data_IF_136663616484
#
_entry.id   IF_136663616484
#
_cell.length_a   1.000
_cell.length_b   1.000
_cell.length_c   1.000
_cell.angle_alpha   90.00
_cell.angle_beta   90.00
_cell.angle_gamma   90.00
#
_symmetry.space_group_name_H-M   'P 1'
#
loop_
_entity.id
_entity.type
_entity.pdbx_description
1 polymer ?
#
# COMPACT_ATOMS: atom_id res chain seq x y z
N UNK A 1 0.22 -5.72 7.15
CA UNK A 1 -0.13 -4.83 8.23
C UNK A 1 -0.63 -3.32 7.60
N UNK A 2 -1.51 -2.94 8.64
CA UNK A 2 -2.57 -1.55 8.30
C UNK A 2 -1.21 -0.78 8.59
N UNK A 3 -1.67 0.67 8.48
CA UNK A 3 -1.21 1.61 9.01
C UNK A 3 -1.04 1.89 10.02
N UNK A 4 -2.43 1.27 10.88
CA UNK A 4 -2.59 2.11 12.58
C UNK A 4 -2.89 3.55 12.75
N UNK A 5 -3.16 4.06 11.16
CA UNK A 5 -3.27 5.73 11.65
C UNK A 5 -2.26 6.52 11.88
N UNK A 6 -1.05 5.58 11.51
CA UNK A 6 0.11 6.29 11.55
C UNK A 6 1.08 6.20 10.17
N UNK A 7 0.01 7.01 9.40
CA UNK A 7 0.18 6.78 7.74
C UNK A 7 1.35 7.04 7.21
N UNK A 8 2.56 8.12 7.55
CA UNK A 8 3.59 7.83 7.44
C UNK A 8 4.36 7.09 7.74
N UNK A 9 3.96 5.86 8.68
CA UNK A 9 5.04 4.78 8.46
C UNK A 9 4.99 3.73 7.17
N UNK A 10 4.16 3.76 6.26
CA UNK A 10 3.62 3.13 5.34
C UNK A 10 4.68 3.18 4.43
N UNK A 11 5.64 4.13 4.26
CA UNK A 11 6.53 4.78 3.49
C UNK A 11 7.92 4.30 4.42
N UNK A 12 8.09 4.43 5.46
CA UNK A 12 9.29 4.14 5.84
C UNK A 12 9.73 2.71 5.85
N UNK A 13 10.85 2.59 5.22
CA UNK A 13 11.31 1.15 5.16
C UNK A 13 11.67 0.63 6.52
N UNK A 14 11.50 0.84 7.28
CA UNK A 14 12.35 0.73 9.09
C UNK A 14 10.96 0.29 9.69
N UNK A 15 10.04 0.27 9.44
CA UNK A 15 8.17 0.10 9.91
C UNK A 15 7.58 -0.97 9.47
N UNK A 16 7.37 -1.78 9.97
CA UNK A 16 6.57 -2.97 9.38
C UNK A 16 4.96 -2.57 9.19
N UNK A 17 4.63 -1.29 9.34
CA UNK A 17 2.98 -0.33 9.49
C UNK A 17 3.16 -0.38 7.77
N UNK A 18 2.05 -0.60 7.29
CA UNK A 18 1.91 -0.57 5.58
C UNK A 18 2.63 -1.45 5.00
N UNK A 19 3.06 -2.90 5.24
CA UNK A 19 3.61 -3.63 4.60
C UNK A 19 2.88 -4.90 4.62
N UNK A 20 3.15 -5.53 3.19
CA UNK A 20 3.06 -6.63 3.37
C UNK A 20 4.45 -7.55 3.43
N UNK A 21 4.46 -8.81 4.25
CA UNK A 21 5.37 -9.75 4.66
C UNK A 21 5.25 -10.88 4.50
N UNK A 22 6.23 -11.67 4.09
CA UNK A 22 7.02 -13.04 4.47
C UNK A 22 7.74 -13.21 5.69
N UNK A 23 6.99 -14.39 6.29
CA UNK A 23 7.18 -15.07 7.46
C UNK A 23 7.95 -16.53 7.54
N UNK A 24 9.09 -16.82 7.52
CA UNK A 24 9.73 -18.08 7.89
C UNK A 24 9.10 -18.82 8.88
N UNK A 25 8.23 -20.05 9.25
CA UNK A 25 7.92 -20.17 9.95
C UNK A 25 8.44 -21.14 10.93
N UNK A 26 10.07 -21.41 10.43
CA UNK A 26 10.11 -22.29 11.29
C UNK A 26 11.19 -21.47 12.43
N UNK A 27 11.83 -20.09 11.58
CA UNK A 27 13.53 -19.36 12.53
C UNK A 27 12.35 -18.20 12.78
N UNK A 28 11.08 -17.56 12.32
CA UNK A 28 10.60 -16.34 12.75
C UNK A 28 11.25 -15.04 12.15
N UNK A 29 12.19 -15.33 10.61
CA UNK A 29 12.31 -14.57 10.44
C UNK A 29 11.11 -13.78 9.23
N UNK A 30 11.53 -12.93 9.15
CA UNK A 30 10.83 -12.07 7.96
C UNK A 30 11.00 -11.30 7.04
N UNK A 31 10.37 -10.66 5.87
CA UNK A 31 11.47 -10.11 4.77
C UNK A 31 9.88 -9.23 3.99
N UNK A 32 9.96 -7.89 4.42
CA UNK A 32 9.05 -7.47 3.76
C UNK A 32 8.95 -7.29 2.23
N UNK A 33 7.89 -7.43 1.25
CA UNK A 33 7.82 -8.20 0.03
C UNK A 33 7.06 -7.05 -0.85
N UNK A 34 6.39 -6.11 0.09
CA UNK A 34 5.59 -4.99 -0.81
C UNK A 34 5.11 -3.93 0.48
N UNK A 35 5.19 -2.58 0.03
CA UNK A 35 4.97 -1.36 1.04
C UNK A 35 4.03 -0.32 0.52
N UNK A 36 3.58 0.52 1.21
CA UNK A 36 2.63 1.71 0.56
C UNK A 36 1.40 1.69 0.96
N UNK A 37 0.93 0.59 1.51
CA UNK A 37 -0.72 -0.01 1.50
C UNK A 37 -0.99 0.69 2.87
N UNK A 38 -2.51 0.75 2.71
CA UNK A 38 -2.99 1.25 4.33
C UNK A 38 -3.92 0.18 5.16
N UNK A 39 -4.73 -0.44 4.61
CA UNK A 39 -5.46 -1.29 5.67
C UNK A 39 -5.52 -2.85 4.62
N UNK A 40 -4.60 -3.81 4.32
CA UNK A 40 -4.59 -5.01 4.13
C UNK A 40 -5.72 -5.84 4.70
N UNK A 41 -6.81 -6.15 3.85
CA UNK A 41 -7.81 -7.11 4.67
C UNK A 41 -7.72 -8.73 4.03
N UNK A 42 -7.29 -8.73 2.74
CA UNK A 42 -7.37 -10.17 2.29
C UNK A 42 -5.93 -10.43 1.31
N UNK A 43 -5.22 -11.97 1.41
CA UNK A 43 -4.37 -11.85 0.34
C UNK A 43 -4.33 -13.30 0.15
N UNK A 44 -4.07 -13.84 -1.39
CA UNK A 44 -4.60 -14.94 -2.02
C UNK A 44 -3.08 -14.91 -3.02
N UNK A 45 -2.34 -16.38 -2.53
CA UNK A 45 -1.59 -16.73 -3.84
C UNK A 45 -1.60 -17.37 -4.65
N UNK A 46 -1.69 -16.64 -5.73
CA UNK A 46 -1.55 -17.81 -7.34
C UNK A 46 -0.33 -18.20 -7.42
N UNK A 47 -0.29 -19.48 -6.79
CA UNK A 47 1.07 -20.21 -6.77
C UNK A 47 1.60 -20.44 -8.17
N UNK A 48 0.38 -20.90 -9.35
CA UNK A 48 1.04 -21.14 -10.81
C UNK A 48 1.36 -20.41 -11.71
N UNK A 49 1.07 -18.86 -11.26
CA UNK A 49 1.32 -18.01 -11.95
C UNK A 49 1.49 -16.75 -11.24
N UNK A 50 2.67 -16.95 -10.17
CA UNK A 50 3.74 -16.88 -9.19
C UNK A 50 2.87 -14.96 -9.14
N UNK A 51 1.88 -14.89 -8.44
CA UNK A 51 1.61 -13.65 -8.03
C UNK A 51 0.65 -13.73 -6.48
N UNK A 52 0.57 -12.57 -5.75
CA UNK A 52 -0.32 -12.32 -4.79
C UNK A 52 -1.04 -11.24 -5.35
N UNK A 53 -2.61 -11.94 -4.76
CA UNK A 53 -3.82 -10.61 -5.01
C UNK A 53 -3.86 -10.20 -3.40
N UNK A 54 -3.61 -8.92 -3.14
CA UNK A 54 -4.00 -8.19 -2.00
C UNK A 54 -5.12 -7.47 -2.24
N UNK A 55 -6.13 -7.63 -1.43
CA UNK A 55 -6.84 -6.56 -1.07
C UNK A 55 -7.02 -5.52 0.29
N UNK A 56 -7.28 -4.11 0.02
CA UNK A 56 -7.08 -3.28 0.80
C UNK A 56 -8.25 -2.00 0.91
N UNK A 57 -8.62 -1.64 1.89
CA UNK A 57 -9.79 -0.67 2.11
C UNK A 57 -8.78 0.35 2.33
N UNK A 58 -8.85 1.44 1.01
CA UNK A 58 -8.44 2.31 0.81
C UNK A 58 -9.37 3.72 1.74
N UNK A 59 -8.69 5.01 1.26
CA UNK A 59 -9.70 6.16 1.52
C UNK A 59 -10.82 6.21 0.91
N UNK A 60 -11.50 7.15 1.28
CA UNK A 60 -13.02 7.37 1.17
C UNK A 60 -12.94 7.11 -0.60
N UNK A 61 -13.85 6.35 -0.74
CA UNK A 61 -13.82 5.68 -2.49
C UNK A 61 -12.89 5.38 -3.27
N UNK A 62 -11.76 4.66 -2.22
CA UNK A 62 -10.49 4.20 -2.48
C UNK A 62 -10.43 2.87 -2.48
N UNK A 63 -11.34 1.35 -2.58
CA UNK A 63 -10.66 0.36 -1.92
C UNK A 63 -9.82 -0.30 -3.28
N UNK A 64 -8.99 -0.87 -3.37
CA UNK A 64 -7.79 -1.33 -3.95
C UNK A 64 -8.17 -2.83 -3.99
N UNK A 65 -7.58 -3.41 -5.49
CA UNK A 65 -7.29 -4.98 -5.70
C UNK A 65 -5.72 -4.73 -5.70
N UNK A 66 -4.83 -5.32 -5.57
CA UNK A 66 -3.20 -5.32 -5.87
C UNK A 66 -2.48 -6.13 -5.69
N UNK A 67 -2.10 -6.66 -7.01
CA UNK A 67 -0.90 -7.65 -7.97
C UNK A 67 0.22 -7.11 -7.02
N UNK A 68 0.31 -8.32 -6.64
CA UNK A 68 2.10 -8.23 -5.91
C UNK A 68 2.76 -9.33 -6.61
N UNK A 69 3.93 -9.21 -7.65
CA UNK A 69 4.79 -9.82 -8.53
C UNK A 69 5.56 -10.34 -7.57
N UNK A 70 5.37 -12.03 -7.23
CA UNK A 70 6.51 -12.70 -6.44
C UNK A 70 7.98 -12.97 -7.10
N UNK A 71 7.95 -13.10 -8.73
CA UNK A 71 9.31 -12.74 -9.05
C UNK A 71 10.04 -11.64 -9.06
N UNK A 72 9.59 -10.39 -8.22
CA UNK A 72 10.19 -9.16 -8.06
C UNK A 72 10.20 -8.96 -6.71
N UNK A 73 9.86 -9.91 -5.37
CA UNK A 73 10.68 -9.82 -4.38
C UNK A 73 12.19 -10.33 -4.39
N UNK A 74 12.76 -9.24 -3.72
CA UNK A 74 14.64 -8.75 -3.39
C UNK A 74 15.03 -8.54 -4.71
N UNK A 75 14.15 -7.76 -5.72
CA UNK A 75 14.79 -6.85 -6.64
C UNK A 75 15.38 -5.51 -6.08
N UNK A 76 15.95 -5.09 -6.72
CA UNK A 76 16.80 -3.63 -5.87
C UNK A 76 15.83 -2.76 -5.72
N UNK A 77 14.43 -2.65 -6.34
CA UNK A 77 13.40 -2.19 -5.79
C UNK A 77 12.32 -2.45 -5.50
N UNK A 78 11.80 -2.50 -4.07
CA UNK A 78 10.79 -3.03 -3.49
C UNK A 78 9.38 -2.30 -4.04
N UNK A 79 8.32 -3.51 -4.12
CA UNK A 79 7.00 -2.76 -4.91
C UNK A 79 6.48 -1.77 -3.73
N UNK A 80 6.24 -0.71 -4.26
CA UNK A 80 5.75 0.14 -3.34
C UNK A 80 3.65 0.58 -4.06
N UNK A 81 3.02 0.90 -3.39
CA UNK A 81 1.76 0.69 -3.49
C UNK A 81 1.65 2.01 -3.32
N UNK A 82 2.01 2.83 -3.10
CA UNK A 82 1.92 4.64 -2.89
C UNK A 82 1.42 5.10 -1.72
N UNK A 83 0.30 4.93 -0.90
CA UNK A 83 -0.06 5.02 0.43
C UNK A 83 0.98 5.48 1.41
N UNK A 84 0.37 7.01 1.85
CA UNK A 84 -0.04 7.62 1.94
C UNK A 84 0.22 8.75 0.65
N UNK A 85 0.57 8.56 -0.11
CA UNK A 85 1.76 9.79 -0.88
C UNK A 85 0.31 9.64 -2.35
N UNK A 86 -0.08 8.47 -2.66
CA UNK A 86 -1.04 8.11 -3.55
C UNK A 86 -2.02 7.39 -3.23
N UNK A 87 -3.75 7.76 -3.53
CA UNK A 87 -4.44 6.32 -3.89
C UNK A 87 -5.42 6.83 -4.66
N UNK A 88 -6.46 5.75 -4.96
CA UNK A 88 -7.93 5.77 -5.53
C UNK A 88 -9.00 6.51 -5.04
N UNK A 89 -8.79 6.87 -3.86
CA UNK A 89 -9.98 7.52 -3.13
C UNK A 89 -9.57 8.61 -2.08
N UNK A 90 -10.23 9.57 -2.10
CA UNK A 90 -10.20 10.79 -1.37
C UNK A 90 -10.17 10.65 0.20
N UNK A 91 -8.36 11.54 0.82
CA UNK A 91 -8.49 11.16 1.84
C UNK A 91 -9.29 12.42 2.69
N UNK A 92 -9.62 11.57 3.87
CA UNK A 92 -10.32 11.94 4.81
C UNK A 92 -10.08 13.41 5.56
N UNK A 93 -10.27 14.67 5.21
CA UNK A 93 -9.76 15.79 5.84
C UNK A 93 -9.03 16.71 5.01
N UNK A 94 -8.59 15.93 4.36
CA UNK A 94 -7.56 16.38 2.83
C UNK A 94 -8.08 17.84 2.73
N UNK A 95 -9.33 18.31 2.67
CA UNK A 95 -10.04 19.44 1.86
C UNK A 95 -9.68 20.53 2.99
N UNK A 96 -9.64 20.60 4.85
CA UNK A 96 -9.43 21.40 5.62
C UNK A 96 -8.17 22.05 5.42
N UNK A 97 -8.70 23.33 6.03
CA UNK A 97 -7.09 24.19 5.55
C UNK A 97 -6.17 23.50 6.49
N UNK A 98 -6.68 22.79 7.87
CA UNK A 98 -6.13 22.44 9.33
C UNK A 98 -5.17 21.37 8.76
N UNK A 99 -5.62 20.28 7.69
CA UNK A 99 -5.12 19.59 7.21
C UNK A 99 -4.49 19.52 5.89
N UNK A 100 -4.04 20.69 5.36
CA UNK A 100 -3.10 21.03 4.35
C UNK A 100 -2.02 20.99 4.53
N UNK A 101 -1.28 21.53 5.25
CA UNK A 101 -0.39 21.54 5.89
C UNK A 101 0.37 19.94 6.56
N UNK A 102 -0.54 19.32 7.04
CA UNK A 102 -0.21 17.83 7.56
C UNK A 102 -0.10 17.31 6.27
N UNK A 103 -0.72 17.55 4.95
CA UNK A 103 -0.62 16.90 3.59
C UNK A 103 -0.02 17.23 2.53
N UNK A 104 1.18 18.23 2.89
CA UNK A 104 2.07 19.16 2.17
C UNK A 104 2.67 18.18 1.53
N UNK A 105 3.14 17.22 2.73
CA UNK A 105 4.58 16.37 2.71
C UNK A 105 3.77 15.05 1.66
N UNK A 106 2.66 14.87 1.90
CA UNK A 106 1.79 13.73 1.44
C UNK A 106 1.02 14.23 0.26
N UNK A 107 1.14 14.60 -1.03
CA UNK A 107 0.13 15.38 -1.57
C UNK A 107 -0.54 14.65 -1.97
N UNK A 108 -2.11 14.93 -2.02
CA UNK A 108 -3.79 14.15 -2.75
C UNK A 108 -3.37 14.06 -3.73
N UNK A 109 -3.86 13.29 -4.53
CA UNK A 109 -4.52 13.24 -6.22
C UNK A 109 -3.53 13.65 -7.10
N UNK A 110 -2.35 13.05 -6.93
CA UNK A 110 -1.67 12.47 -7.92
C UNK A 110 -1.13 11.25 -8.04
N UNK A 111 -1.58 10.71 -9.71
CA UNK A 111 -1.49 9.30 -9.80
C UNK A 111 -0.40 8.33 -9.52
N UNK A 112 -0.50 6.86 -8.76
CA UNK A 112 0.79 6.01 -8.67
C UNK A 112 1.78 6.16 -9.67
N UNK A 113 1.20 6.44 -11.14
CA UNK A 113 2.47 6.28 -12.12
C UNK A 113 3.22 7.68 -12.02
N UNK A 114 2.63 9.31 -11.77
CA UNK A 114 3.44 9.85 -11.27
C UNK A 114 4.66 9.78 -10.44
N UNK A 115 4.28 9.00 -9.72
CA UNK A 115 5.60 9.01 -8.53
C UNK A 115 6.12 7.34 -8.60
N UNK A 116 6.15 7.00 -9.71
CA UNK A 116 6.57 5.36 -10.05
C UNK A 116 6.23 4.71 -9.01
N UNK A 117 4.85 4.47 -8.68
CA UNK A 117 4.23 3.46 -7.28
C UNK A 117 3.76 2.32 -8.76
N UNK A 118 3.40 0.98 -7.86
CA UNK A 118 2.40 0.31 -8.63
C UNK A 118 1.26 0.75 -8.68
N UNK A 119 0.55 0.65 -9.65
CA UNK A 119 -1.21 0.83 -9.72
C UNK A 119 -1.84 -0.12 -9.52
N UNK A 120 -2.50 0.33 -8.56
CA UNK A 120 -3.52 -1.28 -8.60
C UNK A 120 -4.10 -1.94 -9.74
N UNK A 121 -4.48 -3.38 -9.89
CA UNK A 121 -5.51 -3.96 -10.70
C UNK A 121 -6.31 -3.19 -10.69
N UNK A 122 -7.50 -2.79 -9.65
CA UNK A 122 -8.59 -2.58 -9.81
C UNK A 122 -8.97 -2.01 -8.70
N UNK A 123 -10.00 -0.76 -8.82
CA UNK A 123 -10.08 0.19 -7.60
C UNK A 123 -11.61 0.34 -7.52
N UNK A 124 -12.52 0.16 -6.98
CA UNK A 124 -13.59 0.28 -6.89
C UNK A 124 -14.40 1.13 -4.94
N UNK A 125 -15.70 1.47 -5.19
CA UNK A 125 -15.96 2.28 -4.35
C UNK A 125 -17.15 1.51 -3.65
N UNK A 126 -16.97 0.72 -2.33
CA UNK A 126 -17.89 -0.07 -1.98
C UNK A 126 -19.04 1.06 -1.59
N UNK A 127 -19.99 0.61 -2.02
CA UNK A 127 -21.65 0.91 -1.27
C UNK A 127 -21.91 1.12 -0.09
#
# INVERSE_FOLDING_TARGET
>A
MGDFRSRHLAQNIESLNGKILKIDINNNNHEIISMGHRNPQGLYFDKENNFILETEHGPKGGDEINLIEVNKIGEDKLQNYGWPISSAGEHYGGKSEENKKKYEKYPLYKSHTEYGFVEPLLTFTPS
#
